data_IF_142141942737
#
_entry.id   IF_142141942737
#
_cell.length_a   1.000
_cell.length_b   1.000
_cell.length_c   1.000
_cell.angle_alpha   90.00
_cell.angle_beta   90.00
_cell.angle_gamma   90.00
#
_symmetry.space_group_name_H-M   'P 1'
#
loop_
_entity.id
_entity.type
_entity.pdbx_description
1 polymer ?
#
# COMPACT_ATOMS: atom_id res chain seq x y z
N UNK A 1 9.10 93.38 30.16
CA UNK A 1 9.01 92.63 28.75
C UNK A 1 9.57 91.55 28.28
N UNK A 2 9.06 90.81 27.66
CA UNK A 2 9.56 89.81 26.84
C UNK A 2 9.51 87.97 27.70
N UNK A 3 8.24 87.67 27.49
CA UNK A 3 7.78 86.23 26.90
C UNK A 3 9.21 84.93 27.07
N UNK A 4 8.38 84.12 28.09
CA UNK A 4 8.53 82.95 26.83
C UNK A 4 8.17 81.71 28.04
N UNK A 5 7.19 80.83 27.63
CA UNK A 5 6.44 79.88 28.32
C UNK A 5 6.99 78.37 28.18
N UNK A 6 6.62 77.54 29.42
CA UNK A 6 6.40 76.35 29.74
C UNK A 6 5.96 75.12 28.45
N UNK A 7 6.97 73.56 28.55
CA UNK A 7 6.55 72.39 28.30
C UNK A 7 8.36 71.87 27.82
N UNK A 8 8.14 70.93 28.68
CA UNK A 8 7.73 69.52 28.59
C UNK A 8 8.29 68.80 27.50
N UNK A 9 9.38 67.48 28.11
CA UNK A 9 10.09 66.46 27.39
C UNK A 9 9.96 65.29 28.44
N UNK A 10 8.87 64.80 28.14
CA UNK A 10 8.59 63.57 29.05
C UNK A 10 9.36 62.73 27.76
N UNK A 11 10.51 61.38 28.91
CA UNK A 11 11.35 61.11 28.90
C UNK A 11 10.21 59.31 28.22
N UNK A 12 10.49 59.25 26.83
CA UNK A 12 9.89 58.12 26.04
C UNK A 12 10.78 56.88 25.75
N UNK A 13 11.00 55.94 26.80
CA UNK A 13 12.22 54.98 26.77
C UNK A 13 11.26 54.00 26.07
N UNK A 14 11.46 53.55 24.63
CA UNK A 14 10.89 52.91 23.96
C UNK A 14 11.34 51.23 24.47
N UNK A 15 11.20 50.59 25.21
CA UNK A 15 11.13 48.99 25.12
C UNK A 15 11.43 48.47 23.82
N UNK A 16 11.65 47.63 23.30
CA UNK A 16 12.20 47.16 22.19
C UNK A 16 11.83 45.54 22.91
N UNK A 17 10.56 45.67 22.54
CA UNK A 17 10.60 43.79 22.96
C UNK A 17 10.66 43.18 21.63
N UNK A 18 11.82 42.48 21.50
CA UNK A 18 12.56 41.79 20.94
C UNK A 18 11.82 40.62 20.76
N UNK A 19 10.51 40.86 20.35
CA UNK A 19 9.41 38.90 20.25
C UNK A 19 10.74 38.06 19.71
N UNK A 20 11.73 37.25 19.50
CA UNK A 20 12.04 36.24 18.94
C UNK A 20 10.69 34.85 18.25
N UNK A 21 10.86 35.75 17.11
CA UNK A 21 10.13 34.88 16.14
C UNK A 21 10.45 33.34 16.52
N UNK A 22 10.39 32.16 17.02
CA UNK A 22 10.55 30.99 16.96
C UNK A 22 10.61 30.88 16.04
N UNK A 23 11.80 30.39 14.75
CA UNK A 23 11.83 29.37 13.24
C UNK A 23 11.32 27.92 13.91
N UNK A 24 9.88 27.94 13.77
CA UNK A 24 9.57 26.22 13.24
C UNK A 24 11.10 26.22 12.02
N UNK A 25 11.96 25.51 12.51
CA UNK A 25 12.34 24.58 11.95
C UNK A 25 11.66 23.46 11.20
N UNK A 26 11.24 23.92 10.18
CA UNK A 26 10.79 22.84 8.95
C UNK A 26 11.85 21.60 9.02
N UNK A 27 11.61 21.09 9.70
CA UNK A 27 12.35 19.35 9.40
C UNK A 27 11.99 18.98 8.06
N UNK A 28 12.78 19.20 7.46
CA UNK A 28 12.71 18.52 5.67
C UNK A 28 12.74 17.11 6.14
N UNK A 29 11.62 16.56 6.42
CA UNK A 29 11.05 15.47 6.48
C UNK A 29 11.49 14.87 5.24
N UNK A 30 13.36 13.87 4.77
CA UNK A 30 13.52 13.85 3.66
C UNK A 30 12.31 12.70 3.86
N UNK A 31 11.92 12.87 2.19
CA UNK A 31 11.38 12.13 1.51
C UNK A 31 11.80 11.06 0.52
N UNK A 32 11.73 9.67 1.31
CA UNK A 32 13.01 8.82 0.97
C UNK A 32 12.79 8.39 -0.40
N UNK A 33 13.22 8.79 -1.40
CA UNK A 33 13.22 8.89 -2.95
C UNK A 33 12.89 7.47 -3.80
N UNK A 34 12.22 7.56 -4.43
CA UNK A 34 11.70 6.20 -4.83
C UNK A 34 12.75 5.58 -5.51
N UNK A 35 13.57 4.56 -5.22
CA UNK A 35 14.65 3.77 -6.42
C UNK A 35 14.55 2.15 -6.00
N UNK A 36 14.96 1.80 -7.19
CA UNK A 36 15.66 0.36 -7.45
C UNK A 36 16.99 0.16 -7.91
N UNK A 37 18.17 -0.62 -7.41
CA UNK A 37 19.49 -0.71 -7.63
C UNK A 37 19.63 -1.97 -7.34
N UNK A 38 20.85 -2.44 -7.69
CA UNK A 38 21.02 -3.89 -7.80
C UNK A 38 22.89 -4.15 -8.54
N UNK A 39 23.47 -5.39 -8.25
CA UNK A 39 24.77 -4.94 -9.07
C UNK A 39 24.62 -6.51 -10.44
N UNK A 40 24.52 -6.06 -11.43
CA UNK A 40 24.21 -7.28 -12.67
C UNK A 40 25.52 -7.94 -13.15
N UNK A 41 26.32 -9.16 -12.47
CA UNK A 41 27.63 -9.56 -13.12
C UNK A 41 28.45 -8.91 -12.56
N UNK A 42 28.41 -8.38 -11.35
CA UNK A 42 29.25 -7.24 -10.73
C UNK A 42 29.33 -5.77 -10.90
N UNK A 43 28.38 -5.51 -12.26
CA UNK A 43 28.27 -4.47 -12.66
C UNK A 43 27.01 -3.38 -12.03
N UNK A 44 27.70 -2.19 -11.68
CA UNK A 44 25.99 -1.36 -10.88
C UNK A 44 24.89 -1.33 -11.93
N UNK A 45 23.85 -1.80 -11.27
CA UNK A 45 22.70 -1.32 -12.36
C UNK A 45 21.77 -0.51 -10.96
N UNK A 46 20.85 0.38 -11.96
CA UNK A 46 20.16 1.29 -11.35
C UNK A 46 19.04 1.75 -12.70
N UNK A 47 17.84 1.05 -11.69
CA UNK A 47 16.53 1.19 -12.64
C UNK A 47 16.56 3.20 -12.75
N UNK A 48 15.61 3.37 -14.18
CA UNK A 48 15.73 4.18 -14.46
C UNK A 48 14.27 4.79 -14.52
N UNK A 49 13.14 3.96 -14.64
CA UNK A 49 11.79 3.68 -14.23
C UNK A 49 11.87 2.30 -13.53
N UNK A 50 10.64 2.53 -12.49
CA UNK A 50 9.75 1.44 -11.74
C UNK A 50 8.37 1.23 -12.17
N UNK A 51 8.29 0.30 -11.93
CA UNK A 51 6.33 -0.23 -12.11
C UNK A 51 6.69 -1.27 -11.37
N UNK A 52 5.16 -1.27 -10.26
CA UNK A 52 5.24 -2.03 -9.49
C UNK A 52 3.38 -2.42 -9.20
N UNK A 53 2.70 -3.34 -9.52
CA UNK A 53 1.47 -3.47 -9.75
C UNK A 53 0.86 -4.57 -8.83
N UNK A 54 0.12 -4.63 -8.00
CA UNK A 54 -0.34 -6.00 -6.98
C UNK A 54 -1.45 -6.18 -8.26
N UNK A 55 -2.05 -7.23 -8.28
CA UNK A 55 -2.74 -8.29 -9.52
C UNK A 55 -3.39 -9.11 -8.36
N UNK A 56 -4.99 -10.32 -8.60
CA UNK A 56 -4.73 -11.15 -8.03
C UNK A 56 -3.53 -12.47 -8.06
N UNK A 57 -2.92 -11.98 -9.30
CA UNK A 57 -1.79 -13.18 -9.53
C UNK A 57 -1.07 -12.88 -8.63
N UNK A 58 -1.04 -11.70 -7.34
CA UNK A 58 0.09 -10.77 -6.66
C UNK A 58 0.74 -10.11 -7.00
N UNK A 59 2.28 -9.81 -6.72
CA UNK A 59 2.93 -8.41 -7.10
C UNK A 59 3.70 -8.64 -8.20
N UNK A 60 3.62 -7.84 -9.03
CA UNK A 60 4.65 -7.56 -10.37
C UNK A 60 5.67 -6.46 -10.18
N UNK A 61 7.12 -6.50 -9.91
CA UNK A 61 7.55 -5.67 -9.58
C UNK A 61 8.67 -5.73 -11.01
N UNK A 62 8.90 -4.36 -11.65
CA UNK A 62 9.53 -4.02 -13.07
C UNK A 62 10.40 -2.84 -13.02
N UNK A 63 11.70 -2.81 -13.18
CA UNK A 63 13.05 -1.89 -13.18
C UNK A 63 13.63 -1.98 -14.79
N UNK A 64 13.68 -0.82 -15.39
CA UNK A 64 14.17 -0.60 -16.91
C UNK A 64 14.99 0.25 -16.54
N UNK A 65 16.40 -0.31 -16.96
CA UNK A 65 17.56 0.48 -16.39
C UNK A 65 17.80 1.67 -17.45
N UNK A 66 19.06 2.63 -18.00
CA UNK A 66 19.11 3.34 -19.00
C UNK A 66 19.60 2.57 -20.30
N UNK A 67 18.74 2.14 -21.11
CA UNK A 67 18.80 1.70 -22.23
C UNK A 67 18.13 -0.01 -21.93
N UNK A 68 19.10 -1.08 -21.57
CA UNK A 68 19.08 -2.67 -20.71
C UNK A 68 20.34 -2.28 -20.13
N UNK A 69 20.16 -3.53 -18.81
CA UNK A 69 19.31 -4.37 -18.95
C UNK A 69 17.75 -3.95 -17.78
N UNK A 70 16.83 -5.04 -18.16
CA UNK A 70 15.66 -4.45 -17.13
C UNK A 70 15.43 -6.03 -16.31
N UNK A 71 15.00 -5.71 -15.05
CA UNK A 71 14.60 -6.94 -13.92
C UNK A 71 13.43 -6.76 -13.64
N UNK A 72 12.88 -7.94 -13.85
CA UNK A 72 11.80 -7.92 -13.35
C UNK A 72 11.25 -9.25 -12.36
N UNK A 73 10.05 -9.17 -11.74
CA UNK A 73 9.66 -10.06 -10.46
C UNK A 73 7.90 -10.03 -10.69
N UNK A 74 7.76 -11.55 -10.50
CA UNK A 74 5.99 -12.67 -10.05
C UNK A 74 6.81 -12.54 -8.27
N UNK A 75 6.14 -12.22 -8.16
CA UNK A 75 5.51 -12.61 -6.39
C UNK A 75 4.41 -13.25 -6.45
N UNK A 76 3.79 -14.56 -6.38
CA UNK A 76 2.20 -15.15 -6.09
C UNK A 76 1.77 -14.42 -4.41
N UNK A 77 2.55 -13.99 -3.84
CA UNK A 77 2.26 -13.90 -2.46
C UNK A 77 2.55 -12.20 -2.48
N UNK A 78 1.63 -11.57 -1.29
CA UNK A 78 1.26 -10.48 -0.58
C UNK A 78 1.68 -9.93 0.53
N UNK A 79 2.63 -11.07 1.37
CA UNK A 79 2.75 -11.16 2.40
C UNK A 79 4.61 -10.43 2.63
N UNK A 80 4.51 -9.88 3.82
CA UNK A 80 5.68 -9.72 4.22
C UNK A 80 6.76 -10.95 4.53
N UNK A 81 8.01 -10.86 3.93
CA UNK A 81 8.85 -11.93 4.03
C UNK A 81 9.91 -12.26 3.43
N UNK A 82 10.32 -13.63 3.29
CA UNK A 82 11.15 -13.74 2.54
C UNK A 82 10.40 -14.90 1.39
N UNK A 83 10.42 -14.31 -0.53
CA UNK A 83 9.78 -14.93 -1.34
C UNK A 83 10.82 -15.93 -2.13
N UNK A 84 11.09 -16.88 -2.45
CA UNK A 84 12.10 -18.09 -2.65
C UNK A 84 11.33 -17.93 -4.20
N UNK A 85 12.74 -17.76 -5.28
CA UNK A 85 12.64 -17.94 -6.36
C UNK A 85 13.09 -18.88 -7.29
N UNK A 86 12.51 -20.03 -7.47
CA UNK A 86 13.35 -21.32 -8.21
C UNK A 86 12.01 -21.91 -8.84
N UNK A 87 12.37 -23.45 -9.22
CA UNK A 87 11.31 -24.19 -9.64
C UNK A 87 10.65 -25.03 -9.14
N UNK A 88 10.96 -24.49 -7.63
CA UNK A 88 9.56 -25.25 -7.25
C UNK A 88 8.57 -24.39 -6.14
N UNK A 89 8.59 -23.02 -6.92
CA UNK A 89 7.89 -21.62 -6.52
C UNK A 89 7.37 -21.24 -7.90
N UNK A 90 6.03 -20.63 -7.69
CA UNK A 90 5.25 -20.05 -8.56
C UNK A 90 6.14 -18.54 -8.89
N UNK A 91 6.92 -18.04 -7.87
CA UNK A 91 7.63 -16.97 -8.09
C UNK A 91 8.49 -17.03 -8.91
N UNK A 92 8.70 -15.62 -9.61
CA UNK A 92 10.06 -16.04 -10.71
C UNK A 92 10.42 -14.26 -10.62
N UNK A 93 11.83 -14.83 -10.60
CA UNK A 93 12.66 -13.30 -11.42
C UNK A 93 13.12 -13.03 -13.16
N UNK A 94 13.10 -12.65 -13.00
CA UNK A 94 13.18 -12.44 -14.52
C UNK A 94 14.57 -11.18 -14.88
N UNK A 95 15.52 -11.43 -15.85
CA UNK A 95 16.81 -10.41 -16.60
C UNK A 95 16.44 -10.39 -17.51
N UNK A 96 16.67 -9.27 -18.32
CA UNK A 96 16.09 -9.34 -19.37
C UNK A 96 17.59 -8.27 -19.85
N UNK A 97 18.78 -8.44 -20.89
CA UNK A 97 20.21 -8.22 -21.33
C UNK A 97 20.50 -8.31 -22.38
N UNK A 98 20.04 -7.47 -23.38
CA UNK A 98 20.26 -7.22 -25.28
C UNK A 98 19.24 -8.09 -25.35
N UNK A 99 19.66 -9.05 -26.59
CA UNK A 99 18.48 -10.29 -26.70
C UNK A 99 18.41 -11.41 -26.19
N UNK A 100 19.23 -11.10 -24.86
CA UNK A 100 19.33 -12.55 -23.78
C UNK A 100 18.27 -12.18 -22.54
N UNK A 101 17.67 -14.07 -21.94
CA UNK A 101 16.54 -13.43 -21.35
C UNK A 101 17.31 -14.52 -20.11
N UNK A 102 17.01 -13.96 -19.07
CA UNK A 102 17.56 -15.01 -17.98
C UNK A 102 16.22 -15.11 -16.97
N UNK A 103 15.98 -16.30 -16.60
CA UNK A 103 14.85 -16.53 -15.57
C UNK A 103 15.49 -17.75 -14.41
N UNK A 104 14.29 -17.83 -13.35
CA UNK A 104 15.06 -18.52 -12.06
C UNK A 104 13.54 -19.65 -12.21
N UNK A 105 13.00 -20.20 -13.40
CA UNK A 105 12.21 -21.24 -13.35
C UNK A 105 12.75 -22.32 -14.16
N UNK A 106 13.38 -22.21 -15.02
CA UNK A 106 13.46 -23.56 -16.44
C UNK A 106 14.84 -24.00 -15.61
N UNK A 107 15.93 -24.16 -14.60
CA UNK A 107 16.91 -24.77 -14.42
C UNK A 107 17.36 -24.44 -12.95
N UNK A 108 17.41 -25.87 -12.08
CA UNK A 108 17.59 -26.01 -10.76
C UNK A 108 18.81 -24.94 -10.11
N UNK A 109 20.07 -24.77 -10.87
CA UNK A 109 21.02 -23.81 -10.25
C UNK A 109 20.38 -22.49 -10.57
N UNK A 110 18.96 -22.17 -11.43
CA UNK A 110 18.54 -20.75 -11.61
C UNK A 110 17.58 -20.49 -10.61
N UNK A 111 18.36 -19.50 -8.76
CA UNK A 111 17.41 -19.72 -8.21
C UNK A 111 17.75 -18.25 -7.46
N UNK A 112 17.24 -17.71 -6.44
CA UNK A 112 16.98 -16.49 -5.62
C UNK A 112 16.41 -16.11 -4.53
N UNK A 113 16.27 -14.89 -4.39
CA UNK A 113 14.97 -14.83 -3.47
C UNK A 113 14.70 -13.48 -3.66
N UNK A 114 13.15 -12.96 -3.42
CA UNK A 114 12.91 -11.44 -3.00
C UNK A 114 12.41 -11.74 -1.47
N UNK A 115 12.92 -10.67 -1.10
CA UNK A 115 12.06 -9.91 0.26
C UNK A 115 11.84 -8.73 0.46
N UNK A 116 10.35 -8.56 0.36
CA UNK A 116 9.16 -8.00 0.78
C UNK A 116 9.69 -7.20 2.77
N UNK A 117 10.61 -6.14 2.83
CA UNK A 117 10.08 -5.20 4.42
C UNK A 117 9.61 -4.48 4.78
N UNK A 118 8.79 -3.98 3.16
CA UNK A 118 7.59 -3.40 4.09
C UNK A 118 6.43 -3.33 2.92
N UNK A 119 4.97 -4.09 2.64
CA UNK A 119 3.89 -3.65 2.43
C UNK A 119 2.89 -2.55 2.70
N UNK A 120 2.61 -1.59 2.44
CA UNK A 120 1.78 -0.09 3.02
C UNK A 120 0.84 -0.47 1.50
N UNK A 121 -0.29 -0.78 1.96
CA UNK A 121 -1.65 -0.26 0.84
C UNK A 121 -2.51 0.53 0.85
N UNK A 122 -1.93 1.42 2.52
CA UNK A 122 -2.43 2.77 2.80
C UNK A 122 -1.94 4.12 1.66
N UNK A 123 -0.76 3.94 1.48
CA UNK A 123 0.38 4.88 1.50
C UNK A 123 0.69 4.21 0.12
N UNK A 124 0.61 2.92 -0.67
CA UNK A 124 0.59 2.68 -1.82
C UNK A 124 2.08 2.38 -2.15
N UNK A 125 2.81 1.56 -1.24
CA UNK A 125 4.36 2.02 -1.06
C UNK A 125 4.85 0.33 -0.81
N UNK A 126 5.74 -0.35 -1.63
CA UNK A 126 6.45 -1.25 -0.87
C UNK A 126 8.35 -1.30 -1.23
N UNK A 127 8.59 -1.37 -0.68
CA UNK A 127 10.27 -2.30 -0.02
C UNK A 127 10.72 -3.00 -0.15
N UNK A 128 12.07 -3.87 -0.28
CA UNK A 128 12.60 -4.74 0.19
C UNK A 128 13.84 -5.10 -0.64
N UNK A 129 14.79 -6.40 -0.63
CA UNK A 129 15.41 -6.49 -1.56
C UNK A 129 15.57 -7.88 -2.33
N UNK A 130 16.52 -7.89 -3.21
CA UNK A 130 16.31 -8.54 -3.63
C UNK A 130 18.02 -9.56 -4.44
N UNK A 131 17.91 -10.66 -4.69
CA UNK A 131 19.66 -11.67 -5.46
C UNK A 131 18.65 -12.85 -5.89
N UNK A 132 19.13 -12.92 -7.03
CA UNK A 132 19.03 -14.19 -7.85
C UNK A 132 20.22 -14.46 -9.01
N UNK A 133 20.19 -16.00 -9.46
CA UNK A 133 20.75 -16.35 -10.58
C UNK A 133 20.02 -16.66 -11.19
N UNK A 134 19.86 -15.99 -12.65
CA UNK A 134 18.94 -16.38 -13.86
C UNK A 134 19.52 -17.22 -15.15
N UNK A 135 18.80 -18.54 -15.25
CA UNK A 135 19.91 -19.62 -17.06
C UNK A 135 18.56 -18.39 -17.90
N UNK A 136 19.29 -18.47 -19.15
CA UNK A 136 19.10 -18.57 -20.54
C UNK A 136 19.21 -19.66 -21.14
N UNK A 137 17.68 -20.37 -21.77
CA UNK A 137 17.99 -21.20 -22.34
C UNK A 137 18.31 -21.06 -23.84
N UNK A 138 18.51 -20.09 -24.39
CA UNK A 138 18.53 -19.72 -25.47
C UNK A 138 20.67 -20.40 -25.67
N UNK A 139 21.12 -20.26 -24.46
CA UNK A 139 22.90 -20.25 -25.00
C UNK A 139 23.47 -21.13 -24.25
N UNK A 140 22.72 -21.49 -22.88
CA UNK A 140 22.71 -21.87 -21.56
C UNK A 140 23.70 -21.35 -21.12
N UNK A 141 23.30 -19.95 -20.25
CA UNK A 141 24.58 -19.30 -19.62
C UNK A 141 23.73 -18.60 -18.49
N UNK A 142 24.04 -18.65 -17.40
CA UNK A 142 23.66 -17.68 -16.34
C UNK A 142 24.22 -16.82 -15.98
N UNK A 143 23.27 -15.82 -15.02
CA UNK A 143 23.46 -14.08 -14.88
C UNK A 143 23.05 -14.08 -13.51
N UNK A 144 23.72 -13.36 -12.70
CA UNK A 144 23.77 -13.30 -11.45
C UNK A 144 23.60 -12.00 -11.25
N UNK A 145 22.10 -11.47 -10.50
CA UNK A 145 21.64 -10.22 -9.38
C UNK A 145 22.16 -10.47 -8.36
N UNK A 146 22.93 -9.28 -7.70
CA UNK A 146 23.01 -9.41 -6.24
C UNK A 146 22.91 -7.99 -5.83
N UNK A 147 22.76 -7.86 -4.24
CA UNK A 147 22.64 -6.24 -3.54
C UNK A 147 21.68 -5.83 -4.23
N UNK A 148 20.64 -6.33 -4.57
CA UNK A 148 19.38 -5.68 -4.70
C UNK A 148 18.10 -5.19 -4.05
N UNK A 149 18.48 -3.87 -4.22
CA UNK A 149 17.15 -3.20 -3.55
C UNK A 149 16.41 -2.47 -4.14
N UNK A 150 14.87 -2.21 -3.75
CA UNK A 150 14.11 -1.33 -4.09
C UNK A 150 13.28 -0.48 -3.05
N UNK A 151 13.08 0.64 -3.03
CA UNK A 151 12.47 1.77 -1.54
C UNK A 151 11.54 2.20 -2.42
N UNK A 152 10.51 2.59 -1.14
CA UNK A 152 9.20 3.02 -1.81
C UNK A 152 9.04 2.82 -2.95
N UNK A 153 8.81 2.02 -3.60
CA UNK A 153 8.04 1.72 -4.91
C UNK A 153 6.60 2.15 -5.02
N UNK A 154 5.92 2.98 -5.76
CA UNK A 154 4.31 3.25 -6.01
C UNK A 154 4.54 1.78 -6.14
N UNK A 155 3.45 1.56 -5.70
CA UNK A 155 2.24 0.41 -5.68
C UNK A 155 0.78 0.48 -6.40
N UNK A 156 0.88 0.16 -7.76
CA UNK A 156 -0.66 0.10 -8.32
C UNK A 156 -1.19 -1.04 -8.24
N UNK A 157 -2.32 -0.75 -7.09
CA UNK A 157 -3.39 -2.08 -7.07
C UNK A 157 -4.09 -2.06 -8.49
N UNK A 158 -4.09 -2.71 -8.97
CA UNK A 158 -5.19 -3.44 -10.53
C UNK A 158 -5.58 -5.11 -10.49
N UNK A 159 -6.71 -4.55 -10.26
CA UNK A 159 -7.30 -6.01 -10.33
C UNK A 159 -8.44 -5.99 -11.57
N UNK A 160 -7.64 -6.37 -12.32
CA UNK A 160 -8.44 -6.88 -13.61
C UNK A 160 -9.91 -6.48 -14.00
N UNK A 161 -10.10 -5.00 -14.42
CA UNK A 161 -11.35 -4.86 -14.91
C UNK A 161 -12.51 -5.03 -14.25
N UNK A 162 -12.64 -5.05 -12.75
CA UNK A 162 -13.20 -5.06 -11.67
C UNK A 162 -14.19 -3.73 -11.81
N UNK A 163 -15.41 -3.27 -11.79
CA UNK A 163 -15.71 -1.87 -11.53
C UNK A 163 -15.46 -2.16 -9.69
N UNK A 164 -15.78 -3.40 -9.52
CA UNK A 164 -15.95 -3.65 -8.02
C UNK A 164 -15.02 -4.51 -7.52
N UNK A 165 -14.63 -4.20 -6.11
CA UNK A 165 -13.17 -4.89 -5.58
C UNK A 165 -12.64 -4.74 -3.80
N UNK A 166 -12.74 -5.69 -3.15
CA UNK A 166 -12.34 -5.51 -1.79
C UNK A 166 -11.10 -6.17 -1.74
N UNK A 167 -10.07 -5.70 -0.52
CA UNK A 167 -9.08 -6.52 -0.57
C UNK A 167 -8.48 -6.49 0.70
N UNK A 168 -8.44 -7.46 2.13
CA UNK A 168 -7.68 -6.74 2.96
C UNK A 168 -6.52 -7.58 3.34
N UNK A 169 -6.18 -7.46 4.21
CA UNK A 169 -5.39 -8.30 5.29
C UNK A 169 -5.52 -9.01 6.27
N UNK A 170 -6.16 -10.36 6.83
CA UNK A 170 -6.90 -10.59 8.18
C UNK A 170 -5.37 -11.44 8.63
N UNK A 171 -5.15 -10.89 9.79
CA UNK A 171 -4.09 -11.95 10.83
C UNK A 171 -3.00 -11.14 9.33
N UNK A 172 -2.69 -10.47 8.69
CA UNK A 172 -1.39 -10.54 7.95
C UNK A 172 -1.54 -11.39 6.67
N UNK A 173 -2.38 -11.82 6.29
CA UNK A 173 -2.99 -13.33 5.29
C UNK A 173 -3.47 -11.95 4.21
N UNK A 174 -3.56 -11.90 3.29
CA UNK A 174 -4.10 -10.84 2.36
C UNK A 174 -5.30 -11.85 1.65
N UNK A 175 -6.83 -11.00 1.88
CA UNK A 175 -8.09 -11.70 1.18
C UNK A 175 -8.65 -10.86 0.04
N UNK A 176 -8.73 -11.45 -0.50
CA UNK A 176 -9.24 -11.20 -2.20
C UNK A 176 -10.78 -11.23 -2.88
N UNK A 177 -11.76 -10.12 -2.20
CA UNK A 177 -12.88 -10.79 -2.27
C UNK A 177 -12.77 -11.43 -3.83
N UNK A 178 -13.51 -12.64 -3.77
CA UNK A 178 -13.94 -13.19 -5.63
C UNK A 178 -15.75 -12.25 -6.02
N UNK A 179 -16.00 -12.31 -4.96
CA UNK A 179 -17.39 -11.37 -5.22
C UNK A 179 -17.24 -10.55 -4.21
N UNK A 180 -17.95 -9.51 -5.08
CA UNK A 180 -17.82 -8.14 -4.37
C UNK A 180 -19.18 -7.56 -4.54
N UNK A 181 -20.18 -7.72 -3.35
CA UNK A 181 -21.85 -6.55 -3.90
C UNK A 181 -21.48 -5.26 -2.72
N UNK A 182 -22.53 -4.37 -3.23
CA UNK A 182 -22.78 -3.41 -2.53
C UNK A 182 -24.34 -2.95 -2.87
N UNK A 183 -25.15 -2.59 -1.58
CA UNK A 183 -26.50 -2.04 -1.87
C UNK A 183 -26.71 -1.30 -0.43
N UNK A 184 -27.76 -0.02 -0.87
CA UNK A 184 -28.32 0.55 -0.03
C UNK A 184 -30.10 0.47 0.26
N UNK A 185 -29.82 0.34 1.45
CA UNK A 185 -30.94 -0.04 2.23
C UNK A 185 -31.21 0.78 3.55
N UNK A 186 -32.37 1.26 3.95
CA UNK A 186 -32.52 2.61 4.65
C UNK A 186 -31.93 3.02 5.36
N UNK A 187 -31.11 4.11 3.96
CA UNK A 187 -29.68 5.27 4.25
C UNK A 187 -28.55 4.52 4.57
N UNK A 188 -28.70 2.94 4.63
CA UNK A 188 -26.94 2.25 5.30
C UNK A 188 -26.31 2.04 3.67
N UNK A 189 -25.32 1.91 3.39
CA UNK A 189 -24.78 1.27 2.44
C UNK A 189 -23.91 0.08 2.88
N UNK A 190 -24.13 -1.03 2.01
CA UNK A 190 -23.48 -2.11 2.66
C UNK A 190 -22.49 -2.84 1.78
N UNK A 191 -21.09 -2.82 1.69
CA UNK A 191 -20.18 -3.26 1.29
C UNK A 191 -19.70 -4.77 1.19
N UNK A 192 -20.00 -5.48 0.52
CA UNK A 192 -19.57 -6.91 1.07
C UNK A 192 -18.89 -7.60 0.30
N UNK A 193 -17.76 -7.89 0.41
CA UNK A 193 -16.69 -9.39 -0.13
C UNK A 193 -16.87 -10.73 0.54
N UNK A 194 -16.75 -11.32 -0.81
CA UNK A 194 -16.43 -12.42 -0.15
C UNK A 194 -16.08 -13.85 -1.14
N UNK A 195 -15.35 -14.67 -0.19
CA UNK A 195 -14.50 -15.49 -1.04
C UNK A 195 -15.35 -16.35 -2.19
N UNK A 196 -14.88 -17.38 -3.47
CA UNK A 196 -15.63 -18.25 -4.40
C UNK A 196 -16.85 -19.09 -3.64
N UNK A 197 -16.77 -19.69 -2.57
CA UNK A 197 -16.95 -20.23 -1.87
C UNK A 197 -18.55 -19.54 -0.43
N UNK A 198 -18.01 -18.28 -0.55
CA UNK A 198 -19.12 -17.72 0.16
C UNK A 198 -18.54 -18.22 1.85
N UNK A 199 -17.40 -18.80 2.00
CA UNK A 199 -17.05 -19.48 3.71
C UNK A 199 -16.34 -18.03 4.45
N UNK A 200 -15.92 -17.36 3.90
CA UNK A 200 -15.51 -15.64 4.57
C UNK A 200 -15.82 -14.61 3.41
N UNK A 201 -16.79 -13.84 4.61
CA UNK A 201 -16.74 -12.32 4.20
C UNK A 201 -16.46 -11.53 4.90
N UNK A 202 -16.05 -10.28 4.31
CA UNK A 202 -15.66 -8.67 4.94
C UNK A 202 -17.04 -8.20 4.33
N UNK A 203 -17.71 -7.34 5.47
CA UNK A 203 -18.80 -6.61 5.00
C UNK A 203 -18.52 -5.38 5.88
N UNK A 204 -18.52 -4.29 5.46
CA UNK A 204 -18.72 -2.54 5.65
C UNK A 204 -19.75 -2.07 5.51
N UNK A 205 -20.52 -1.25 6.87
CA UNK A 205 -21.49 -0.60 6.70
C UNK A 205 -21.46 0.92 6.81
N UNK A 206 -21.92 1.59 6.13
CA UNK A 206 -21.67 2.92 6.74
C UNK A 206 -23.07 3.97 6.40
N UNK A 207 -23.40 5.02 6.54
CA UNK A 207 -24.44 6.25 5.66
C UNK A 207 -24.15 5.98 4.43
N UNK A 208 -24.80 5.73 3.36
CA UNK A 208 -24.75 6.16 2.04
C UNK A 208 -23.89 7.34 1.39
N UNK A 209 -24.84 8.55 2.41
CA UNK A 209 -24.16 9.69 1.63
C UNK A 209 -22.96 10.37 2.86
N UNK A 210 -22.06 9.60 3.16
CA UNK A 210 -21.08 9.61 3.92
C UNK A 210 -20.08 10.50 2.91
N UNK A 211 -19.44 12.21 3.82
CA UNK A 211 -18.60 12.69 2.38
C UNK A 211 -17.17 11.99 2.92
N UNK A 212 -16.35 12.44 1.92
CA UNK A 212 -15.00 12.46 2.00
C UNK A 212 -14.39 12.73 2.97
N UNK A 213 -13.37 11.70 3.89
CA UNK A 213 -13.30 11.70 5.34
C UNK A 213 -12.55 10.32 5.84
N UNK A 214 -12.07 10.95 7.32
CA UNK A 214 -11.57 9.90 8.26
C UNK A 214 -12.91 9.20 9.75
N UNK A 215 -13.11 8.43 9.42
CA UNK A 215 -14.24 7.75 10.55
C UNK A 215 -13.84 6.72 10.88
N UNK A 216 -14.16 6.31 12.64
CA UNK A 216 -13.73 5.07 13.04
C UNK A 216 -14.61 4.36 13.37
N UNK A 217 -14.39 3.56 13.58
CA UNK A 217 -15.18 1.56 12.96
C UNK A 217 -15.66 2.07 14.81
N UNK A 218 -16.97 1.20 14.85
CA UNK A 218 -16.79 0.51 16.76
C UNK A 218 -18.70 -0.31 16.27
N UNK A 219 -18.83 -1.12 17.69
CA UNK A 219 -19.22 -2.45 17.27
C UNK A 219 -20.97 -1.93 17.26
N UNK A 220 -21.53 -0.54 17.80
CA UNK A 220 -22.73 -0.22 17.60
C UNK A 220 -22.94 1.25 16.87
N UNK A 221 -22.20 1.56 16.29
CA UNK A 221 -22.05 2.78 15.17
C UNK A 221 -22.68 3.07 13.91
N UNK A 222 -22.54 4.08 13.41
CA UNK A 222 -22.50 3.74 12.37
C UNK A 222 -21.84 3.74 10.81
N UNK A 223 -20.37 3.45 11.38
CA UNK A 223 -19.70 2.76 10.80
C UNK A 223 -18.91 1.60 11.50
N UNK A 224 -19.19 0.22 11.12
CA UNK A 224 -18.91 -0.98 11.42
C UNK A 224 -18.62 -1.76 10.19
N UNK A 225 -17.53 -2.53 10.80
CA UNK A 225 -17.03 -3.83 9.93
C UNK A 225 -17.07 -5.14 10.78
N UNK A 226 -17.69 -5.90 9.59
CA UNK A 226 -17.80 -7.33 10.24
C UNK A 226 -17.10 -8.49 9.31
N UNK A 227 -16.65 -9.39 10.00
CA UNK A 227 -16.05 -10.83 9.37
C UNK A 227 -16.86 -11.97 9.80
N UNK A 228 -17.30 -13.02 8.84
CA UNK A 228 -18.23 -13.55 9.09
C UNK A 228 -17.23 -15.14 8.52
N UNK A 229 -17.52 -16.55 9.15
CA UNK A 229 -16.63 -17.46 8.85
C UNK A 229 -18.44 -18.26 9.60
N UNK A 230 -17.56 -19.53 9.76
CA UNK A 230 -18.14 -20.42 11.29
C UNK A 230 -18.68 -18.90 12.08
N UNK A 231 -17.67 -18.20 12.75
CA UNK A 231 -18.06 -17.30 13.53
C UNK A 231 -18.37 -15.76 12.99
N UNK A 232 -18.79 -15.17 14.60
CA UNK A 232 -19.14 -13.82 13.87
C UNK A 232 -18.28 -12.74 14.60
N UNK A 233 -17.41 -11.96 13.59
CA UNK A 233 -16.39 -10.95 14.15
C UNK A 233 -16.78 -9.73 13.59
N UNK A 234 -16.88 -8.31 14.74
CA UNK A 234 -17.42 -7.13 14.80
C UNK A 234 -16.11 -6.56 14.86
N UNK A 235 -15.87 -5.09 14.55
CA UNK A 235 -15.25 -4.04 14.22
C UNK A 235 -15.27 -3.29 16.27
N UNK A 236 -14.52 -3.46 16.78
CA UNK A 236 -14.25 -2.62 17.80
C UNK A 236 -13.86 -1.68 17.64
N UNK A 237 -12.61 -1.18 16.88
CA UNK A 237 -11.85 -0.07 17.11
C UNK A 237 -11.12 0.06 15.37
N UNK A 238 -11.01 1.73 15.12
CA UNK A 238 -9.93 1.08 13.47
C UNK A 238 -10.83 2.34 13.09
N UNK A 239 -9.98 2.58 11.58
CA UNK A 239 -10.19 3.50 10.81
C UNK A 239 -11.19 3.00 9.31
N UNK A 240 -12.33 4.06 9.44
CA UNK A 240 -12.02 3.61 7.72
C UNK A 240 -11.93 5.38 6.86
N UNK A 241 -11.06 5.26 5.90
CA UNK A 241 -11.13 6.45 5.18
C UNK A 241 -11.63 6.58 3.88
N UNK A 242 -12.80 7.18 3.24
CA UNK A 242 -13.50 7.88 2.05
C UNK A 242 -12.55 8.82 1.42
N UNK A 243 -12.29 8.10 0.57
CA UNK A 243 -11.55 8.82 -0.53
C UNK A 243 -12.16 9.64 -1.51
N UNK A 244 -13.11 8.83 -2.11
CA UNK A 244 -14.41 9.65 -2.63
C UNK A 244 -15.75 8.81 -2.67
N UNK A 245 -16.49 9.44 -2.57
CA UNK A 245 -18.06 8.97 -2.77
C UNK A 245 -18.60 9.72 -3.62
N UNK A 246 -19.17 9.59 -4.73
CA UNK A 246 -20.24 9.35 -5.95
C UNK A 246 -21.64 9.36 -5.89
N UNK A 247 -22.20 10.19 -5.31
CA UNK A 247 -23.50 9.39 -5.05
C UNK A 247 -24.27 10.00 -6.10
N UNK A 248 -23.84 10.62 -7.45
CA UNK A 248 -24.34 10.71 -9.16
C UNK A 248 -24.10 9.79 -9.59
N UNK A 249 -22.88 9.10 -9.35
CA UNK A 249 -22.72 7.92 -10.19
C UNK A 249 -22.99 7.04 -9.92
N UNK A 250 -22.99 7.03 -8.21
CA UNK A 250 -22.91 5.91 -7.24
C UNK A 250 -22.07 5.03 -7.20
N UNK A 251 -20.78 5.78 -7.30
CA UNK A 251 -19.31 4.63 -6.68
C UNK A 251 -18.86 5.53 -5.62
N UNK A 252 -18.00 4.75 -4.75
CA UNK A 252 -17.14 4.73 -3.95
C UNK A 252 -15.97 3.93 -3.05
N UNK A 253 -14.62 4.72 -2.56
CA UNK A 253 -13.19 4.36 -2.84
C UNK A 253 -13.24 4.93 -1.34
N UNK A 254 -12.75 3.80 -0.79
CA UNK A 254 -12.13 3.94 0.61
C UNK A 254 -10.74 2.68 0.88
N UNK A 255 -10.01 3.43 1.67
CA UNK A 255 -9.19 2.36 2.69
C UNK A 255 -9.92 2.27 4.12
N UNK A 256 -9.46 1.15 5.00
CA UNK A 256 -10.17 0.99 5.91
C UNK A 256 -8.70 -0.23 6.78
N UNK A 257 -8.99 0.12 7.97
CA UNK A 257 -8.19 -0.79 9.02
C UNK A 257 -9.14 -1.09 10.27
N UNK A 258 -9.18 -2.14 11.05
CA UNK A 258 -9.67 -2.16 11.96
C UNK A 258 -9.64 -3.33 12.62
N UNK A 259 -9.87 -3.51 14.19
CA UNK A 259 -9.80 -4.95 15.02
C UNK A 259 -11.22 -5.42 15.00
N UNK A 260 -11.48 -6.61 14.98
CA UNK A 260 -12.86 -7.19 15.02
C UNK A 260 -12.96 -8.60 16.59
N UNK A 261 -13.44 -7.95 17.30
CA UNK A 261 -13.78 -8.96 17.60
C UNK A 261 -15.25 -10.13 17.80
N UNK A 262 -14.32 -11.88 18.12
CA UNK A 262 -15.48 -12.41 17.96
C UNK A 262 -16.39 -12.86 19.39
N UNK A 263 -17.93 -12.72 19.07
CA UNK A 263 -18.93 -12.35 19.99
C UNK A 263 -18.71 -13.45 20.95
N UNK A 264 -18.50 -15.09 21.17
CA UNK A 264 -18.56 -15.49 22.13
C UNK A 264 -17.75 -15.69 22.90
N UNK A 265 -16.05 -16.07 22.14
CA UNK A 265 -14.34 -16.48 22.70
C UNK A 265 -14.18 -15.22 23.24
N UNK A 266 -14.51 -13.88 22.49
CA UNK A 266 -13.65 -12.50 22.37
C UNK A 266 -12.54 -12.30 21.98
N UNK A 267 -11.86 -13.38 21.17
CA UNK A 267 -10.90 -13.42 20.04
C UNK A 267 -10.96 -12.12 19.29
N UNK A 268 -9.24 -11.58 19.39
CA UNK A 268 -9.79 -10.38 18.16
C UNK A 268 -8.70 -11.04 16.86
N UNK A 269 -9.48 -10.37 15.97
CA UNK A 269 -8.46 -10.11 14.10
C UNK A 269 -8.13 -9.05 14.19
N UNK A 270 -6.91 -8.75 13.31
CA UNK A 270 -6.47 -7.61 12.81
C UNK A 270 -7.27 -7.28 11.33
N UNK A 271 -7.70 -6.57 11.22
CA UNK A 271 -7.76 -6.00 9.42
C UNK A 271 -6.66 -4.70 8.75
N UNK A 272 -6.01 -5.28 8.30
CA UNK A 272 -4.70 -4.13 8.05
C UNK A 272 -4.87 -3.90 6.14
N UNK A 273 -4.51 -3.33 5.88
CA UNK A 273 -4.26 -2.66 4.53
C UNK A 273 -5.68 -2.60 3.58
N UNK A 274 -6.85 -2.33 4.38
CA UNK A 274 -7.83 -2.66 3.45
C UNK A 274 -7.97 -1.21 2.49
N UNK A 275 -8.68 -2.47 1.73
CA UNK A 275 -8.81 -1.09 0.27
C UNK A 275 -10.50 -1.62 -0.48
N UNK A 276 -10.91 -1.01 -0.71
CA UNK A 276 -12.36 -1.06 -1.05
C UNK A 276 -12.61 0.10 -2.64
N UNK A 277 -13.22 -0.58 -3.89
CA UNK A 277 -13.92 0.50 -4.85
C UNK A 277 -14.77 -0.20 -5.26
N UNK A 278 -16.23 0.32 -5.44
CA UNK A 278 -17.22 -0.25 -5.77
C UNK A 278 -18.58 0.95 -6.36
N UNK A 279 -19.57 0.11 -7.24
CA UNK A 279 -20.82 1.12 -7.40
C UNK A 279 -21.79 0.43 -6.59
N UNK A 280 -22.51 1.26 -6.11
CA UNK A 280 -23.77 0.70 -5.52
C UNK A 280 -25.17 0.92 -6.12
N UNK A 281 -25.87 -0.10 -5.60
CA UNK A 281 -26.80 0.30 -5.97
C UNK A 281 -28.71 0.13 -4.76
#
# INVERSE_FOLDING_TARGET
MKNLYLIGFLVFTILMISCKKDEVKNTIVNQESTSMYATIDGIDWQAKSTECVLTKSGIRINGVGQGIPAISFLITDTIEGTHMLNINTENIGFLVNGFMQYNTYDDAFANGSVIFSSINMVDSLISGRFEFIGHSAYNNTYSSVNNGVFINLPLTVNLDNLSDSLIVDIDGETFFAESVFSSVENEILSIAGSDEDNTQTVLIKLPYDTPVGTYQFSELGSFTGRYTTDSVWVSQSGVLNITKNNITNKHIEGNFEFDAKEFHTGDIKSFTNGLFTVDYY
#
